data_IF_745066656321
#
_entry.id   IF_745066656321
#
_cell.length_a   1.000
_cell.length_b   1.000
_cell.length_c   1.000
_cell.angle_alpha   90.00
_cell.angle_beta   90.00
_cell.angle_gamma   90.00
#
_symmetry.space_group_name_H-M   'P 1'
#
loop_
_entity.id
_entity.type
_entity.pdbx_description
1 polymer ?
#
# COMPACT_ATOMS: atom_id res chain seq x y z
N UNK A 1 10.76 -8.84 -67.48
CA UNK A 1 9.15 -8.59 -66.65
C UNK A 1 9.32 -9.51 -65.23
N UNK A 2 9.48 -8.83 -64.53
CA UNK A 2 9.90 -9.62 -63.02
C UNK A 2 8.48 -9.69 -62.38
N UNK A 3 8.06 -11.25 -62.39
CA UNK A 3 6.77 -11.72 -61.97
C UNK A 3 6.32 -11.08 -60.55
N UNK A 4 4.51 -10.84 -60.70
CA UNK A 4 4.21 -10.39 -59.77
C UNK A 4 3.73 -10.87 -58.23
N UNK A 5 4.47 -12.34 -58.69
CA UNK A 5 4.66 -13.22 -57.24
C UNK A 5 5.73 -13.25 -56.38
N UNK A 6 7.24 -12.20 -57.32
CA UNK A 6 8.36 -12.08 -56.11
C UNK A 6 7.89 -10.65 -55.11
N UNK A 7 7.10 -10.01 -55.81
CA UNK A 7 7.10 -8.54 -55.02
C UNK A 7 5.76 -8.92 -53.61
N UNK A 8 5.11 -10.09 -53.93
CA UNK A 8 4.08 -10.27 -52.50
C UNK A 8 4.99 -10.86 -51.82
N UNK A 9 5.36 -11.83 -51.94
CA UNK A 9 6.65 -12.67 -51.21
C UNK A 9 7.78 -11.61 -50.70
N UNK A 10 8.10 -10.26 -51.16
CA UNK A 10 8.84 -9.60 -50.99
C UNK A 10 8.38 -8.86 -49.74
N UNK A 11 6.72 -8.63 -49.81
CA UNK A 11 6.11 -7.99 -48.86
C UNK A 11 5.58 -8.57 -47.43
N UNK A 12 5.24 -9.84 -48.08
CA UNK A 12 5.01 -10.72 -47.04
C UNK A 12 6.25 -11.11 -45.64
N UNK A 13 7.41 -10.80 -46.28
CA UNK A 13 8.77 -10.59 -45.40
C UNK A 13 9.24 -10.16 -44.47
N UNK A 14 8.74 -8.57 -45.30
CA UNK A 14 8.49 -7.39 -44.59
C UNK A 14 7.78 -7.36 -43.15
N UNK A 15 6.66 -7.72 -43.46
CA UNK A 15 5.64 -7.72 -42.44
C UNK A 15 5.96 -8.77 -41.57
N UNK A 16 6.46 -9.85 -41.77
CA UNK A 16 7.24 -10.66 -40.66
C UNK A 16 8.05 -9.94 -39.84
N UNK A 17 9.01 -9.19 -40.92
CA UNK A 17 10.62 -8.99 -39.99
C UNK A 17 10.39 -7.66 -39.27
N UNK A 18 8.85 -6.79 -39.25
CA UNK A 18 8.81 -5.98 -38.54
C UNK A 18 8.65 -6.45 -37.16
N UNK A 19 9.89 -6.72 -36.05
CA UNK A 19 9.96 -7.17 -35.00
C UNK A 19 8.88 -7.14 -33.91
N UNK A 20 8.22 -8.17 -34.02
CA UNK A 20 7.92 -8.70 -32.56
C UNK A 20 8.96 -8.54 -31.49
N UNK A 21 8.53 -6.90 -31.10
CA UNK A 21 9.62 -6.99 -29.46
C UNK A 21 9.27 -7.56 -28.64
N UNK A 22 10.00 -8.73 -28.39
CA UNK A 22 9.90 -9.78 -27.38
C UNK A 22 9.26 -9.09 -26.28
N UNK A 23 8.28 -9.36 -25.77
CA UNK A 23 7.74 -8.61 -24.64
C UNK A 23 9.11 -8.95 -23.09
N UNK A 24 9.58 -7.70 -22.95
CA UNK A 24 10.11 -7.43 -22.21
C UNK A 24 9.97 -8.85 -21.07
N UNK A 25 10.71 -9.64 -20.75
CA UNK A 25 10.69 -11.30 -19.82
C UNK A 25 11.73 -10.31 -18.81
N UNK A 26 10.83 -9.81 -17.83
CA UNK A 26 11.53 -9.34 -16.63
C UNK A 26 12.10 -10.85 -15.86
N UNK A 27 13.04 -10.80 -15.81
CA UNK A 27 14.05 -11.73 -15.38
C UNK A 27 13.75 -11.52 -14.05
N UNK A 28 13.14 -12.01 -12.90
CA UNK A 28 13.81 -11.63 -11.82
C UNK A 28 15.00 -12.73 -11.16
N UNK A 29 15.95 -12.41 -10.91
CA UNK A 29 17.20 -12.34 -10.70
C UNK A 29 17.03 -13.16 -9.07
N UNK A 30 16.91 -14.56 -9.05
CA UNK A 30 16.81 -15.47 -7.94
C UNK A 30 17.83 -15.07 -6.94
N UNK A 31 19.19 -14.23 -7.21
CA UNK A 31 19.81 -13.63 -6.12
C UNK A 31 19.15 -12.79 -5.23
N UNK A 32 18.30 -12.14 -6.03
CA UNK A 32 17.67 -11.52 -5.09
C UNK A 32 16.50 -11.29 -4.67
N UNK A 33 16.66 -11.42 -3.18
CA UNK A 33 15.41 -11.44 -2.31
C UNK A 33 14.52 -10.31 -2.28
N UNK A 34 13.64 -10.77 -1.08
CA UNK A 34 12.34 -9.37 -1.29
C UNK A 34 12.95 -8.14 -0.96
N UNK A 35 13.50 -8.30 0.32
CA UNK A 35 14.37 -6.50 0.59
C UNK A 35 14.94 -6.00 -0.29
N UNK A 36 16.12 -6.33 -1.30
CA UNK A 36 16.58 -6.11 -1.68
C UNK A 36 15.60 -5.52 -3.16
N UNK A 37 14.58 -5.67 -3.35
CA UNK A 37 13.25 -5.08 -4.77
C UNK A 37 12.56 -3.93 -3.77
N UNK A 38 12.25 -4.33 -2.50
CA UNK A 38 11.87 -2.95 -1.57
C UNK A 38 12.70 -1.76 -1.30
N UNK A 39 14.10 -2.14 -1.33
CA UNK A 39 14.51 -1.18 -1.47
C UNK A 39 15.34 -0.71 -3.00
N UNK A 40 15.09 -1.30 -3.78
CA UNK A 40 15.24 -0.51 -5.05
C UNK A 40 13.85 0.61 -5.00
N UNK A 41 12.55 -0.20 -4.79
CA UNK A 41 11.47 0.40 -4.57
C UNK A 41 11.71 1.57 -3.93
N UNK A 42 11.70 1.66 -2.95
CA UNK A 42 12.00 2.84 -1.90
C UNK A 42 12.61 4.04 -3.00
N UNK A 43 14.41 3.52 -3.10
CA UNK A 43 15.40 4.33 -4.13
C UNK A 43 14.00 5.29 -5.50
N UNK A 44 13.36 4.21 -5.94
CA UNK A 44 12.53 5.05 -7.10
C UNK A 44 11.73 5.20 -6.59
N UNK A 45 10.89 5.63 -5.26
CA UNK A 45 9.77 6.55 -4.66
C UNK A 45 10.37 7.82 -5.13
N UNK A 46 11.75 7.47 -4.02
CA UNK A 46 12.47 9.26 -3.42
C UNK A 46 12.72 9.79 -5.17
N UNK A 47 13.12 9.27 -6.26
CA UNK A 47 13.97 9.49 -7.62
C UNK A 47 12.39 10.08 -7.98
N UNK A 48 11.42 10.10 -7.74
CA UNK A 48 9.54 10.06 -8.45
C UNK A 48 9.48 9.21 -9.66
N UNK A 49 10.08 8.07 -9.22
CA UNK A 49 10.38 7.02 -10.86
C UNK A 49 8.84 6.25 -10.03
N UNK A 50 8.29 6.95 -10.24
CA UNK A 50 6.44 5.82 -9.35
C UNK A 50 6.24 4.55 -10.08
N UNK A 51 6.38 4.80 -11.38
CA UNK A 51 6.25 3.10 -12.10
C UNK A 51 7.03 2.31 -12.06
N UNK A 52 8.39 2.47 -11.85
CA UNK A 52 10.00 1.75 -11.41
C UNK A 52 9.23 1.12 -9.46
N UNK A 53 9.15 2.40 -9.02
CA UNK A 53 8.77 1.84 -7.30
C UNK A 53 7.19 0.61 -7.24
N UNK A 54 6.62 0.63 -8.38
CA UNK A 54 5.56 -0.45 -8.18
C UNK A 54 5.84 -1.11 -8.37
N UNK A 55 6.41 -1.69 -9.68
CA UNK A 55 7.49 -3.02 -10.05
C UNK A 55 8.00 -3.74 -9.39
N UNK A 56 8.73 -2.95 -8.59
CA UNK A 56 10.04 -3.10 -7.60
C UNK A 56 9.07 -3.53 -6.08
N UNK A 57 8.09 -3.26 -5.96
CA UNK A 57 7.48 -3.45 -4.72
C UNK A 57 5.94 -4.75 -4.59
N UNK A 58 6.10 -4.52 -6.25
CA UNK A 58 5.26 -5.90 -6.85
C UNK A 58 6.10 -6.83 -6.89
N UNK A 59 7.30 -6.84 -6.89
CA UNK A 59 8.29 -8.26 -6.93
C UNK A 59 8.42 -8.34 -5.93
N UNK A 60 9.08 -7.50 -4.47
CA UNK A 60 8.83 -7.71 -3.35
C UNK A 60 7.58 -8.48 -2.55
N UNK A 61 6.65 -7.81 -2.82
CA UNK A 61 5.44 -8.78 -2.40
C UNK A 61 5.56 -10.05 -3.03
N UNK A 62 5.59 -10.15 -4.28
CA UNK A 62 5.70 -11.43 -4.82
C UNK A 62 6.55 -13.30 -4.41
N UNK A 63 7.76 -12.05 -4.45
CA UNK A 63 8.73 -13.00 -3.24
C UNK A 63 8.92 -13.21 -2.25
N UNK A 64 7.71 -12.48 -1.61
CA UNK A 64 7.12 -12.85 0.24
C UNK A 64 6.11 -12.45 0.52
N UNK A 65 4.86 -12.90 0.32
CA UNK A 65 3.27 -12.72 -0.11
C UNK A 65 2.84 -12.43 0.78
N UNK A 66 3.22 -13.05 2.20
CA UNK A 66 2.29 -13.15 3.85
C UNK A 66 3.57 -13.07 4.88
N UNK A 67 4.31 -12.43 4.70
CA UNK A 67 5.02 -12.24 5.65
C UNK A 67 4.75 -10.74 6.67
N UNK A 68 5.28 -10.48 7.90
CA UNK A 68 5.22 -9.33 8.20
C UNK A 68 6.34 -8.47 7.58
N UNK A 69 7.75 -8.98 7.31
CA UNK A 69 8.22 -7.76 6.03
C UNK A 69 7.18 -7.24 4.98
N UNK A 70 6.39 -8.18 4.41
CA UNK A 70 5.27 -7.54 3.08
C UNK A 70 4.26 -6.95 3.44
N UNK A 71 4.25 -6.59 5.16
CA UNK A 71 3.22 -5.51 5.72
C UNK A 71 4.02 -4.22 5.06
N UNK A 72 5.31 -4.10 5.23
CA UNK A 72 6.05 -2.74 4.84
C UNK A 72 6.07 -2.76 3.35
N UNK A 73 5.64 -3.74 2.68
CA UNK A 73 6.03 -3.79 1.17
C UNK A 73 4.89 -3.16 0.45
N UNK A 74 3.20 -3.47 0.97
CA UNK A 74 2.16 -2.69 0.79
C UNK A 74 2.00 -1.56 1.13
N UNK A 75 2.63 -1.30 2.50
CA UNK A 75 2.51 0.00 2.89
C UNK A 75 3.77 0.95 1.99
N UNK A 76 4.47 0.78 1.26
CA UNK A 76 5.12 1.46 0.47
C UNK A 76 4.33 1.93 -1.39
N UNK A 77 3.73 0.63 -1.62
CA UNK A 77 3.36 0.52 -2.49
C UNK A 77 1.68 1.24 -2.16
N UNK A 78 1.48 1.16 -1.33
CA UNK A 78 0.20 2.49 -1.45
C UNK A 78 0.27 3.53 -0.79
N UNK A 79 2.01 4.33 -0.60
CA UNK A 79 2.14 5.47 -0.47
C UNK A 79 2.50 5.88 -2.25
N UNK A 80 3.24 4.87 -2.59
CA UNK A 80 3.55 5.42 -4.09
C UNK A 80 1.77 5.29 -5.25
N UNK A 81 1.00 4.71 -4.43
CA UNK A 81 -0.60 4.53 -5.65
C UNK A 81 -1.29 5.81 -5.01
N UNK A 82 -0.85 6.58 -3.47
CA UNK A 82 -1.24 7.90 -3.32
C UNK A 82 -1.05 8.84 -4.09
N UNK A 83 0.84 8.85 -3.63
CA UNK A 83 1.45 10.14 -5.04
C UNK A 83 1.17 9.81 -6.15
N UNK A 84 0.77 8.94 -7.24
CA UNK A 84 0.35 9.41 -8.27
C UNK A 84 -1.19 9.39 -8.59
N UNK A 85 -2.07 9.36 -7.69
CA UNK A 85 -3.40 9.93 -7.55
C UNK A 85 -4.35 8.31 -7.75
N UNK A 86 -3.71 7.61 -6.98
CA UNK A 86 -4.78 6.11 -6.70
C UNK A 86 -5.13 5.47 -5.63
N UNK A 87 -5.86 6.53 -5.03
CA UNK A 87 -6.50 6.36 -3.65
C UNK A 87 -6.69 5.18 -3.73
N UNK A 88 -7.63 4.68 -4.10
CA UNK A 88 -8.44 3.13 -4.02
C UNK A 88 -7.40 2.09 -4.25
N UNK A 89 -6.48 1.83 -4.92
CA UNK A 89 -5.53 0.97 -5.05
C UNK A 89 -4.32 1.19 -3.58
N UNK A 90 -4.42 2.22 -3.23
CA UNK A 90 -3.32 3.09 -1.76
C UNK A 90 -3.94 2.02 -0.83
N UNK A 91 -5.62 2.14 -0.47
CA UNK A 91 -6.36 1.51 0.38
C UNK A 91 -6.20 0.49 0.60
N UNK A 92 -6.15 -0.31 -0.36
CA UNK A 92 -6.19 -1.85 -0.94
C UNK A 92 -5.05 -2.38 -0.14
N UNK A 93 -3.92 -1.67 -0.17
CA UNK A 93 -2.60 -1.72 0.00
C UNK A 93 -2.12 -1.36 1.85
N UNK A 94 -3.03 -0.14 2.18
CA UNK A 94 -2.72 -0.26 3.69
C UNK A 94 -3.37 -1.28 4.56
N UNK A 95 -4.64 -1.83 4.11
CA UNK A 95 -5.77 -2.13 4.59
C UNK A 95 -5.10 -4.09 4.47
N UNK A 96 -4.26 -4.07 4.16
CA UNK A 96 -3.64 -5.39 3.36
C UNK A 96 -2.21 -5.44 4.20
N UNK A 97 -1.48 -4.21 4.68
CA UNK A 97 -0.87 -3.75 5.80
C UNK A 97 -0.75 -4.10 7.25
N UNK A 98 -2.17 -3.28 7.43
CA UNK A 98 -2.76 -4.06 8.85
C UNK A 98 -2.66 -5.56 9.10
N UNK A 99 -3.77 -6.50 8.31
CA UNK A 99 -4.23 -7.70 7.87
C UNK A 99 -2.63 -8.24 8.28
N UNK A 100 -1.84 -8.10 7.64
CA UNK A 100 -0.72 -8.62 7.48
C UNK A 100 0.17 -8.49 8.83
N UNK A 101 0.33 -7.03 9.71
CA UNK A 101 0.87 -6.74 10.52
C UNK A 101 0.31 -5.43 11.22
N UNK A 102 -0.47 -5.57 11.91
CA UNK A 102 -1.68 -4.54 12.34
C UNK A 102 -0.73 -3.72 13.47
N UNK A 103 0.39 -4.14 13.93
CA UNK A 103 1.71 -3.17 15.26
C UNK A 103 2.08 -2.34 14.83
N UNK A 104 1.78 -1.60 13.47
CA UNK A 104 2.29 -0.43 12.97
C UNK A 104 1.96 0.63 12.95
N UNK A 105 1.74 1.97 13.77
CA UNK A 105 0.58 2.52 13.74
C UNK A 105 0.80 3.79 12.57
N UNK A 106 1.72 3.85 11.64
CA UNK A 106 2.08 4.23 10.25
C UNK A 106 0.87 3.71 9.02
N UNK A 107 0.65 2.32 9.65
CA UNK A 107 -0.52 1.97 8.50
C UNK A 107 -1.84 2.35 8.36
N UNK A 108 -2.04 2.75 9.42
CA UNK A 108 -3.51 3.62 9.84
C UNK A 108 -3.37 4.57 9.58
N UNK A 109 -2.58 5.65 9.75
CA UNK A 109 -2.32 6.86 9.58
C UNK A 109 -2.40 6.76 8.24
N UNK A 110 -1.48 6.29 7.15
CA UNK A 110 -1.97 6.02 5.72
C UNK A 110 -3.18 5.86 5.37
N UNK A 111 -4.23 4.65 5.95
CA UNK A 111 -5.11 4.14 5.62
C UNK A 111 -6.08 5.45 5.91
N UNK A 112 -5.94 6.22 6.89
CA UNK A 112 -7.13 6.97 7.79
C UNK A 112 -7.00 8.44 6.10
N UNK A 113 -5.60 8.70 6.57
CA UNK A 113 -5.85 10.25 5.68
C UNK A 113 -6.18 9.64 3.99
N UNK A 114 -6.21 8.46 3.77
CA UNK A 114 -6.84 7.75 2.64
C UNK A 114 -8.09 7.64 2.18
N UNK A 115 -8.88 7.02 3.68
CA UNK A 115 -10.26 7.49 3.60
C UNK A 115 -10.75 8.98 3.99
N UNK A 116 -10.10 9.71 3.99
CA UNK A 116 -9.88 11.34 3.92
C UNK A 116 -10.30 11.42 2.20
N UNK A 117 -9.49 11.33 1.69
CA UNK A 117 -9.01 11.10 0.30
C UNK A 117 -10.56 10.64 -0.45
N UNK A 118 -10.57 9.73 0.48
CA UNK A 118 -12.35 8.87 -0.92
C UNK A 118 -13.62 9.38 -0.48
N UNK A 119 -13.25 10.27 1.15
CA UNK A 119 -14.90 10.55 1.46
C UNK A 119 -15.63 9.72 2.05
N UNK A 120 -14.67 8.53 2.99
CA UNK A 120 -15.59 7.47 3.00
C UNK A 120 -15.31 7.07 4.42
N UNK A 121 -14.35 8.18 5.39
CA UNK A 121 -14.47 8.42 6.88
C UNK A 121 -15.74 8.20 7.73
N UNK A 122 -16.68 8.57 7.33
CA UNK A 122 -18.38 8.57 8.05
C UNK A 122 -19.09 6.94 7.61
N UNK A 123 -18.81 6.15 6.33
CA UNK A 123 -18.72 5.09 6.12
C UNK A 123 -18.13 4.04 7.53
N UNK A 124 -16.54 4.50 7.07
CA UNK A 124 -16.18 3.57 7.69
C UNK A 124 -15.72 3.10 8.80
N UNK A 125 -16.43 4.42 10.41
CA UNK A 125 -17.00 4.74 10.95
C UNK A 125 -18.05 3.71 11.73
N UNK A 126 -19.16 4.08 10.67
CA UNK A 126 -20.55 2.85 11.04
C UNK A 126 -19.81 1.77 10.90
N UNK A 127 -19.20 1.36 9.85
CA UNK A 127 -18.62 -0.12 9.93
C UNK A 127 -18.20 -0.93 11.08
N UNK A 128 -17.25 0.02 11.36
CA UNK A 128 -16.34 -0.35 12.64
C UNK A 128 -17.04 -0.32 13.95
N UNK A 129 -18.07 0.64 13.99
CA UNK A 129 -18.65 0.66 15.29
C UNK A 129 -18.95 -0.33 16.26
N UNK A 130 -19.24 -1.72 15.71
CA UNK A 130 -19.79 -2.78 16.78
C UNK A 130 -18.24 -3.52 16.95
N UNK A 131 -17.28 -3.72 15.89
CA UNK A 131 -15.85 -4.43 16.41
C UNK A 131 -15.52 -4.43 17.15
N UNK A 132 -15.43 -5.95 17.36
CA UNK A 132 -13.98 -6.29 18.85
C UNK A 132 -13.07 -6.39 18.51
N UNK A 133 -12.73 -6.42 17.61
CA UNK A 133 -10.92 -6.41 17.25
C UNK A 133 -10.26 -5.00 17.41
N UNK A 134 -9.85 -5.31 17.93
CA UNK A 134 -8.14 -4.31 18.59
C UNK A 134 -7.98 -3.52 17.47
N UNK A 135 -7.39 -4.31 16.22
CA UNK A 135 -6.65 -3.36 15.20
C UNK A 135 -8.18 -2.50 14.60
N UNK A 136 -9.23 -2.71 14.45
CA UNK A 136 -10.69 -2.53 13.74
C UNK A 136 -10.94 -0.95 15.19
N UNK A 137 -10.75 -1.45 16.28
CA UNK A 137 -10.58 -0.25 17.58
C UNK A 137 -9.72 0.92 17.31
N UNK A 138 -8.62 0.61 17.22
CA UNK A 138 -7.16 1.05 16.79
C UNK A 138 -7.59 2.58 15.59
N UNK A 139 -8.01 1.55 14.47
CA UNK A 139 -8.74 2.48 13.38
C UNK A 139 -9.81 2.90 13.45
N UNK A 140 -10.94 2.88 14.57
CA UNK A 140 -12.14 3.57 14.64
C UNK A 140 -11.93 4.69 15.68
N UNK A 141 -10.72 4.83 16.77
CA UNK A 141 -10.30 5.33 17.67
C UNK A 141 -9.52 6.60 16.80
N UNK A 142 -8.90 6.38 15.85
CA UNK A 142 -8.31 7.01 14.80
C UNK A 142 -9.63 7.97 13.57
N UNK A 143 -9.73 7.58 13.46
CA UNK A 143 -11.01 7.75 12.37
C UNK A 143 -11.87 8.87 13.36
N UNK A 144 -12.29 8.66 14.39
CA UNK A 144 -13.01 9.60 15.13
C UNK A 144 -12.47 10.94 15.29
N UNK A 145 -10.86 10.97 15.73
CA UNK A 145 -10.16 11.77 15.74
C UNK A 145 -9.65 13.01 14.70
N UNK A 146 -10.16 11.96 13.84
CA UNK A 146 -9.98 12.95 12.20
C UNK A 146 -10.95 13.47 11.67
N UNK A 147 -12.39 12.34 12.08
CA UNK A 147 -13.56 12.97 11.87
C UNK A 147 -14.14 14.44 13.35
N UNK A 148 -12.84 14.68 13.93
CA UNK A 148 -13.41 15.93 15.08
C UNK A 148 -14.28 15.79 16.32
N UNK A 149 -13.96 14.28 16.09
CA UNK A 149 -14.67 13.64 17.39
C UNK A 149 -13.80 13.00 18.30
N UNK A 150 -12.58 14.26 18.89
CA UNK A 150 -11.62 14.07 19.20
C UNK A 150 -11.75 12.98 20.58
N UNK A 151 -12.60 13.49 21.46
CA UNK A 151 -13.00 12.99 22.79
C UNK A 151 -12.97 11.63 22.51
N UNK A 152 -14.17 11.23 21.52
CA UNK A 152 -14.66 9.71 21.80
C UNK A 152 -13.58 8.95 20.97
N UNK A 153 -12.58 9.74 20.09
CA UNK A 153 -11.20 8.80 19.34
C UNK A 153 -10.38 8.45 20.85
N UNK A 154 -9.81 9.82 21.93
CA UNK A 154 -9.45 9.60 22.61
C UNK A 154 -9.86 8.19 23.42
N UNK A 155 -11.28 8.45 24.24
CA UNK A 155 -11.57 7.66 25.19
C UNK A 155 -11.51 5.77 23.99
N UNK A 156 -11.83 5.18 23.29
CA UNK A 156 -11.54 4.03 22.47
C UNK A 156 -9.79 3.86 22.66
N UNK A 157 -8.94 4.51 22.56
CA UNK A 157 -7.65 4.27 22.18
C UNK A 157 -6.55 4.41 24.12
N UNK A 158 -7.70 4.91 24.42
CA UNK A 158 -7.45 5.07 26.30
C UNK A 158 -7.40 3.51 26.42
N UNK A 159 -8.95 3.00 26.17
CA UNK A 159 -9.63 1.51 26.79
C UNK A 159 -8.28 0.41 26.24
N UNK A 160 -8.06 0.58 25.04
CA UNK A 160 -7.09 -0.38 24.83
C UNK A 160 -5.85 -0.01 24.77
N UNK A 161 -5.18 0.86 25.04
CA UNK A 161 -4.10 1.06 26.07
C UNK A 161 -4.02 0.47 27.85
N UNK A 162 -4.99 0.75 28.28
CA UNK A 162 -5.44 0.26 29.55
C UNK A 162 -5.76 -1.27 29.77
N UNK A 163 -6.50 -1.72 28.36
CA UNK A 163 -6.57 -3.46 28.53
C UNK A 163 -5.90 -4.08 28.13
N UNK A 164 -5.26 -3.74 26.54
CA UNK A 164 -3.46 -4.38 26.31
C UNK A 164 -2.63 -3.86 26.52
N UNK A 165 -2.02 -3.18 27.82
CA UNK A 165 -1.00 -3.02 28.29
C UNK A 165 0.62 -3.07 27.45
N UNK A 166 0.42 -4.53 27.09
CA UNK A 166 1.53 -5.04 27.07
C UNK A 166 2.29 -4.97 25.21
N UNK A 167 0.72 -4.83 24.17
CA UNK A 167 1.16 -4.69 23.21
C UNK A 167 1.78 -3.61 22.40
N UNK A 168 2.98 -3.95 21.49
CA UNK A 168 3.79 -3.34 20.71
C UNK A 168 3.71 -1.80 20.45
N UNK A 169 2.29 -1.93 20.12
CA UNK A 169 1.64 -0.55 19.34
C UNK A 169 1.58 0.60 20.18
N UNK A 170 1.10 -0.25 21.96
CA UNK A 170 1.11 0.91 22.78
C UNK A 170 1.60 1.63 23.30
N UNK A 171 3.12 1.81 23.54
CA UNK A 171 3.65 3.25 23.55
C UNK A 171 3.30 4.16 22.37
N UNK A 172 3.15 3.84 21.16
CA UNK A 172 2.90 5.08 19.92
C UNK A 172 1.56 5.50 20.21
N UNK A 173 0.62 4.59 20.86
CA UNK A 173 -0.85 4.99 20.85
C UNK A 173 -0.92 6.17 22.49
N UNK A 174 -0.30 5.89 23.01
CA UNK A 174 -0.48 6.87 24.19
C UNK A 174 0.60 7.69 23.40
N UNK A 175 1.27 8.27 23.01
CA UNK A 175 2.06 9.23 22.63
C UNK A 175 1.22 10.30 21.62
N UNK A 176 0.31 9.50 20.90
CA UNK A 176 -0.67 9.98 20.05
C UNK A 176 -1.29 10.70 20.73
N UNK A 177 -2.10 10.06 21.40
CA UNK A 177 -3.30 10.54 22.98
C UNK A 177 -2.86 11.87 23.08
N UNK A 178 -1.53 11.90 23.30
CA UNK A 178 -1.27 12.95 23.90
C UNK A 178 -0.65 14.16 23.01
N UNK A 179 -0.25 14.03 21.82
CA UNK A 179 0.12 14.93 20.80
C UNK A 179 -1.22 15.40 19.85
N UNK A 180 -2.56 14.39 20.00
CA UNK A 180 -3.72 15.18 19.68
C UNK A 180 -4.14 16.36 20.36
N UNK A 181 -4.49 17.98 19.38
CA UNK A 181 -5.19 18.86 20.36
C UNK A 181 -6.60 18.56 20.92
N UNK A 182 -6.53 18.74 22.05
CA UNK A 182 -7.80 18.72 22.83
C UNK A 182 -8.54 20.07 22.42
N UNK A 183 -9.02 20.34 22.13
CA UNK A 183 -9.88 20.96 21.45
C UNK A 183 -11.46 21.44 22.84
#
# INVERSE_FOLDING_TARGET
MIKKTSIIFLFLIMIFSSGYKKPYQYVIDAEKDAFYHNNLGINYLQDRVYYAAIQEFKIAISLSPSTQASATFYNNLGETYNFIGYPEMARDCFERAINLYGLNFKYYLNLIDTYQRLGLVSAKIKELQSSENIYDRIQLGILYIKNSEVRKGIIILDEICTQEPDILIIPTLQKYIKDVPKG
#
